data_IF_892528200728
#
_entry.id   IF_892528200728
#
_cell.length_a   1.000
_cell.length_b   1.000
_cell.length_c   1.000
_cell.angle_alpha   90.00
_cell.angle_beta   90.00
_cell.angle_gamma   90.00
#
_symmetry.space_group_name_H-M   'P 1'
#
loop_
_entity.id
_entity.type
_entity.pdbx_description
1 polymer ?
#
# COMPACT_ATOMS: atom_id res chain seq x y z
N UNK A 1 -10.04 -32.53 -27.86
CA UNK A 1 -9.60 -30.91 -27.42
C UNK A 1 -10.40 -30.60 -26.11
N UNK A 2 -12.09 -30.67 -25.73
CA UNK A 2 -12.29 -30.21 -24.62
C UNK A 2 -12.23 -31.03 -23.47
N UNK A 3 -12.32 -32.06 -23.36
CA UNK A 3 -12.48 -33.03 -22.10
C UNK A 3 -9.95 -32.64 -21.88
N UNK A 4 -9.51 -32.74 -22.61
CA UNK A 4 -8.30 -32.22 -22.04
C UNK A 4 -8.05 -30.94 -21.71
N UNK A 5 -8.59 -29.78 -22.00
CA UNK A 5 -8.63 -28.46 -21.67
C UNK A 5 -9.58 -28.57 -20.46
N UNK A 6 -10.48 -29.49 -20.05
CA UNK A 6 -11.35 -29.45 -18.53
C UNK A 6 -10.00 -30.64 -17.33
N UNK A 7 -9.21 -31.62 -18.28
CA UNK A 7 -8.91 -31.89 -17.09
C UNK A 7 -7.43 -31.43 -16.70
N UNK A 8 -7.18 -30.24 -17.92
CA UNK A 8 -6.17 -29.07 -17.51
C UNK A 8 -6.13 -28.64 -16.31
N UNK A 9 -7.63 -28.02 -16.44
CA UNK A 9 -8.04 -26.97 -15.55
C UNK A 9 -8.37 -27.79 -14.39
N UNK A 10 -9.05 -28.71 -14.29
CA UNK A 10 -8.79 -29.48 -12.81
C UNK A 10 -7.65 -30.05 -11.93
N UNK A 11 -6.66 -30.73 -13.02
CA UNK A 11 -5.30 -30.16 -12.14
C UNK A 11 -4.56 -28.82 -11.75
N UNK A 12 -5.56 -27.71 -12.39
CA UNK A 12 -5.01 -26.50 -11.99
C UNK A 12 -5.73 -26.38 -10.38
N UNK A 13 -7.10 -26.65 -10.38
CA UNK A 13 -7.54 -26.77 -9.21
C UNK A 13 -6.57 -27.33 -7.87
N UNK A 14 -6.71 -28.65 -8.62
CA UNK A 14 -5.97 -29.64 -7.33
C UNK A 14 -4.76 -28.98 -6.80
N UNK A 15 -3.76 -28.11 -7.43
CA UNK A 15 -3.00 -27.93 -7.17
C UNK A 15 -2.98 -26.18 -5.80
N UNK A 16 -4.60 -25.70 -5.87
CA UNK A 16 -4.51 -25.28 -4.46
C UNK A 16 -4.40 -25.50 -3.44
N UNK A 17 -4.89 -26.98 -3.36
CA UNK A 17 -5.06 -27.39 -2.06
C UNK A 17 -3.58 -27.08 -0.79
N UNK A 18 -2.40 -26.14 -1.30
CA UNK A 18 -1.77 -26.33 -0.69
C UNK A 18 -1.79 -25.29 -0.07
N UNK A 19 -2.68 -24.19 -0.17
CA UNK A 19 -2.85 -23.01 -0.08
C UNK A 19 -2.58 -21.75 0.84
N UNK A 20 -2.58 -22.66 1.97
CA UNK A 20 -2.27 -21.57 3.27
C UNK A 20 -0.93 -20.57 3.16
N UNK A 21 0.00 -20.93 2.39
CA UNK A 21 0.87 -19.75 2.11
C UNK A 21 0.90 -18.90 1.58
N UNK A 22 -0.07 -18.68 0.42
CA UNK A 22 -0.47 -17.64 -0.20
C UNK A 22 -1.64 -16.56 0.39
N UNK A 23 -1.79 -15.25 0.62
CA UNK A 23 -2.28 -14.24 0.73
C UNK A 23 -2.86 -13.49 -0.60
N UNK A 24 -3.98 -12.79 -0.52
CA UNK A 24 -4.35 -12.21 -1.35
C UNK A 24 -5.24 -11.41 -0.64
N UNK A 25 -4.81 -10.13 -0.44
CA UNK A 25 -5.67 -9.18 0.20
C UNK A 25 -6.26 -7.22 -0.39
N UNK A 26 -6.69 -6.75 -0.16
CA UNK A 26 -7.49 -5.46 -0.92
C UNK A 26 -7.03 -4.66 0.58
N UNK A 27 -6.89 -3.48 0.22
CA UNK A 27 -6.12 -2.26 1.12
C UNK A 27 -7.46 -1.14 0.38
N UNK A 28 -7.86 -0.48 1.11
CA UNK A 28 -8.19 0.68 1.66
C UNK A 28 -8.09 1.52 2.86
N UNK A 29 -7.37 2.63 2.78
CA UNK A 29 -6.89 3.79 3.26
C UNK A 29 -6.96 4.80 3.18
N UNK A 30 -6.51 6.24 4.33
CA UNK A 30 -6.29 7.55 3.82
C UNK A 30 -5.00 7.67 3.38
N UNK A 31 -4.67 9.01 2.45
CA UNK A 31 -3.80 9.22 1.84
C UNK A 31 -2.97 10.62 2.93
N UNK A 32 -2.14 10.82 3.37
CA UNK A 32 -1.45 11.98 3.39
C UNK A 32 -0.17 12.51 3.09
N UNK A 33 0.27 13.85 2.84
CA UNK A 33 1.11 14.39 1.95
C UNK A 33 2.34 15.20 3.18
N UNK A 34 3.38 14.80 3.22
CA UNK A 34 4.41 15.38 4.43
C UNK A 34 5.67 15.58 3.19
N UNK A 35 5.47 17.03 3.48
CA UNK A 35 6.40 17.32 2.28
C UNK A 35 7.01 19.42 2.48
N UNK A 36 6.99 20.46 1.55
CA UNK A 36 7.09 21.66 1.58
C UNK A 36 5.61 22.37 1.42
N UNK A 37 4.93 21.62 0.66
CA UNK A 37 3.47 22.44 0.88
C UNK A 37 2.58 21.92 1.89
N UNK A 38 1.93 22.46 2.06
CA UNK A 38 0.66 22.10 2.99
C UNK A 38 0.23 21.70 4.43
N UNK A 39 -0.15 21.09 4.78
CA UNK A 39 0.01 20.96 6.46
C UNK A 39 1.23 20.46 7.05
N UNK A 40 1.67 21.70 8.37
CA UNK A 40 2.43 20.67 8.93
C UNK A 40 2.06 19.45 10.01
N UNK A 41 0.88 19.12 9.87
CA UNK A 41 0.92 17.73 10.60
C UNK A 41 1.02 16.67 10.07
N UNK A 42 1.93 15.84 10.84
CA UNK A 42 2.67 14.16 10.32
C UNK A 42 1.16 13.96 10.08
N UNK A 43 -0.28 13.85 10.50
CA UNK A 43 -0.92 12.81 10.73
C UNK A 43 -2.47 13.81 9.98
N UNK A 44 -2.66 14.12 8.79
CA UNK A 44 -3.52 14.71 8.43
C UNK A 44 -4.06 14.29 7.17
N UNK A 45 -5.14 12.76 6.85
CA UNK A 45 -5.22 11.74 5.65
C UNK A 45 -6.12 12.59 5.22
N UNK A 46 -6.15 13.29 3.54
CA UNK A 46 -6.90 14.14 3.56
C UNK A 46 -7.32 13.65 2.38
N UNK A 47 -7.03 12.35 1.52
CA UNK A 47 -7.58 11.64 0.43
C UNK A 47 -7.41 10.10 0.58
N UNK A 48 -8.39 9.58 -0.42
CA UNK A 48 -8.37 8.12 0.07
C UNK A 48 -7.69 7.25 -0.92
N UNK A 49 -6.85 5.89 -0.42
CA UNK A 49 -5.52 4.92 -0.90
C UNK A 49 -6.37 3.98 -1.14
N UNK A 50 -6.63 2.92 -1.91
CA UNK A 50 -6.68 1.86 -2.14
C UNK A 50 -6.16 0.56 -2.98
N UNK A 51 -5.80 -0.30 -2.81
CA UNK A 51 -4.84 -1.02 -3.28
C UNK A 51 -5.16 -2.34 -2.93
N UNK A 52 -4.38 -3.69 -3.93
CA UNK A 52 -4.21 -4.96 -3.43
C UNK A 52 -2.97 -5.18 -3.08
N UNK A 53 -2.60 -6.32 -2.40
CA UNK A 53 -1.71 -7.15 -1.75
C UNK A 53 -1.34 -8.67 -2.07
N UNK A 54 -0.32 -8.51 -2.37
CA UNK A 54 -0.32 -10.34 -2.39
C UNK A 54 1.03 -11.08 -1.65
N UNK A 55 0.98 -11.75 -0.91
CA UNK A 55 1.73 -12.33 0.45
C UNK A 55 2.28 -13.65 -0.04
N UNK A 56 3.18 -13.84 0.25
CA UNK A 56 4.34 -14.92 0.65
C UNK A 56 4.67 -15.82 1.86
N UNK A 57 3.87 -16.25 2.29
CA UNK A 57 4.17 -16.84 3.44
C UNK A 57 5.60 -17.66 4.07
N UNK A 58 6.70 -17.74 4.05
CA UNK A 58 7.24 -18.85 3.72
C UNK A 58 7.68 -18.85 5.88
N UNK A 59 7.52 -18.19 6.49
CA UNK A 59 7.49 -19.16 8.01
C UNK A 59 6.04 -18.14 8.46
N UNK A 60 6.07 -18.80 10.37
CA UNK A 60 4.58 -17.81 10.94
C UNK A 60 5.88 -16.51 11.08
N UNK A 61 6.62 -15.95 11.10
CA UNK A 61 7.14 -15.13 11.37
C UNK A 61 7.60 -13.85 9.94
N UNK A 62 7.72 -14.53 9.19
CA UNK A 62 8.16 -14.34 7.59
C UNK A 62 7.58 -14.52 6.41
N UNK A 63 6.94 -13.38 5.98
CA UNK A 63 6.38 -13.23 4.68
C UNK A 63 7.30 -12.43 3.56
N UNK A 64 6.96 -12.54 2.31
CA UNK A 64 7.52 -11.88 1.08
C UNK A 64 6.03 -10.87 0.84
N UNK A 65 6.02 -9.60 0.55
CA UNK A 65 4.77 -8.87 0.40
C UNK A 65 5.16 -8.32 -1.04
N UNK A 66 4.09 -8.02 -1.91
CA UNK A 66 4.20 -7.20 -3.01
C UNK A 66 2.66 -6.52 -3.03
N UNK A 67 2.87 -5.31 -3.41
CA UNK A 67 1.57 -4.24 -3.02
C UNK A 67 1.47 -3.37 -4.30
N UNK A 68 0.19 -3.16 -4.32
CA UNK A 68 -0.37 -1.93 -5.75
C UNK A 68 -1.45 -0.98 -5.32
N UNK A 69 -0.79 0.35 -5.06
CA UNK A 69 -1.13 1.31 -4.17
C UNK A 69 -1.87 2.54 -4.92
N UNK A 70 -3.25 2.71 -5.18
CA UNK A 70 -3.43 4.11 -5.85
C UNK A 70 -4.02 4.88 -5.23
N UNK A 71 -3.76 5.99 -5.01
CA UNK A 71 -3.67 7.26 -4.11
C UNK A 71 -4.12 8.65 -4.77
N UNK A 72 -4.47 9.83 -4.18
CA UNK A 72 -4.47 11.27 -4.89
C UNK A 72 -3.83 11.15 -3.09
N UNK A 73 -2.67 12.27 -3.83
CA UNK A 73 -2.53 13.12 -2.79
C UNK A 73 -2.78 14.71 -2.84
N UNK A 74 -2.74 15.59 -2.13
CA UNK A 74 -2.92 16.66 -1.99
C UNK A 74 -2.78 17.98 -0.82
N UNK A 75 -2.06 18.66 -0.94
CA UNK A 75 -1.71 19.60 -0.53
C UNK A 75 -2.07 21.20 -0.27
N UNK A 76 -2.56 21.72 0.63
CA UNK A 76 -2.83 23.39 0.43
C UNK A 76 -1.93 23.75 1.63
N UNK A 77 -1.34 24.67 1.30
CA UNK A 77 -0.74 25.75 1.99
C UNK A 77 -1.65 26.47 3.22
N UNK A 78 -2.50 27.07 2.34
CA UNK A 78 -3.44 27.58 3.51
C UNK A 78 -3.72 27.18 4.82
N UNK A 79 -3.77 25.64 4.64
CA UNK A 79 -3.99 24.90 5.68
C UNK A 79 -2.75 24.73 6.70
N UNK A 80 -1.72 25.08 6.27
CA UNK A 80 -0.79 24.87 7.03
C UNK A 80 -0.55 26.17 8.43
N UNK A 81 0.20 25.25 9.24
CA UNK A 81 -0.17 26.42 10.98
C UNK A 81 1.43 27.48 10.74
N UNK A 82 2.36 27.08 9.42
CA UNK A 82 3.27 28.08 8.97
C UNK A 82 2.63 29.34 8.36
N UNK A 83 3.07 30.47 8.51
CA UNK A 83 2.35 31.89 8.49
C UNK A 83 3.18 31.72 6.70
N UNK A 84 4.54 32.00 6.56
CA UNK A 84 5.12 31.40 5.39
C UNK A 84 4.65 31.22 4.56
N UNK A 85 4.61 29.60 5.22
CA UNK A 85 3.25 28.60 3.72
C UNK A 85 1.94 29.21 3.11
N UNK A 86 1.10 30.01 4.22
CA UNK A 86 0.21 30.53 3.94
C UNK A 86 0.07 31.53 2.77
N UNK A 87 1.43 32.68 3.01
CA UNK A 87 1.02 33.82 2.53
C UNK A 87 1.53 33.57 1.42
N UNK A 88 2.44 31.93 1.18
CA UNK A 88 3.04 31.78 -0.31
C UNK A 88 1.75 30.97 -1.08
N UNK A 89 0.61 30.67 -0.37
CA UNK A 89 -0.83 29.94 -1.32
C UNK A 89 -0.50 28.96 -2.08
N UNK A 90 0.84 28.15 -2.06
CA UNK A 90 0.32 27.00 -2.82
C UNK A 90 -0.45 25.89 -2.67
N UNK A 91 -0.96 25.06 -3.81
CA UNK A 91 -1.48 23.97 -3.56
C UNK A 91 -1.67 23.32 -4.72
N UNK A 92 -1.71 21.83 -4.23
CA UNK A 92 -1.74 20.68 -5.67
C UNK A 92 -2.38 19.34 -5.24
N UNK A 93 -2.81 19.08 -6.34
CA UNK A 93 -3.78 17.56 -6.19
C UNK A 93 -2.90 16.56 -7.20
N UNK A 94 -2.83 15.41 -6.97
CA UNK A 94 -1.98 14.40 -8.19
C UNK A 94 -2.44 12.96 -7.70
N UNK A 95 -2.82 12.29 -8.53
CA UNK A 95 -2.61 11.26 -8.21
C UNK A 95 -1.74 10.27 -8.98
N UNK A 96 -1.16 9.01 -7.91
CA UNK A 96 0.03 8.45 -7.81
C UNK A 96 -0.31 7.10 -7.85
N UNK A 97 0.37 6.22 -8.34
CA UNK A 97 -0.03 4.54 -8.10
C UNK A 97 1.62 3.97 -7.97
N UNK A 98 1.69 3.47 -6.15
CA UNK A 98 2.66 2.86 -5.83
C UNK A 98 3.00 1.18 -6.12
N UNK A 99 3.73 1.17 -6.21
CA UNK A 99 4.51 -0.80 -6.53
C UNK A 99 5.47 -1.23 -5.36
N UNK A 100 5.07 -2.08 -4.27
CA UNK A 100 6.49 -2.34 -3.63
C UNK A 100 6.27 -3.54 -3.87
N UNK A 101 7.53 -4.22 -3.64
CA UNK A 101 8.18 -5.52 -2.76
C UNK A 101 9.17 -5.41 -1.64
N UNK A 102 8.85 -6.28 -0.76
CA UNK A 102 9.52 -6.09 0.59
C UNK A 102 9.28 -7.58 1.28
N UNK A 103 9.55 -7.50 2.81
CA UNK A 103 9.66 -8.64 3.11
C UNK A 103 8.58 -7.99 4.88
N UNK A 104 7.98 -8.66 5.41
CA UNK A 104 6.78 -8.30 6.37
C UNK A 104 7.50 -9.24 7.44
N UNK A 105 7.67 -8.71 8.52
CA UNK A 105 8.18 -9.57 9.62
C UNK A 105 7.01 -9.43 10.90
N UNK A 106 6.66 -10.59 11.54
CA UNK A 106 5.81 -11.21 12.53
C UNK A 106 6.40 -10.99 13.90
N UNK A 107 6.31 -9.97 14.72
CA UNK A 107 6.73 -10.03 16.17
C UNK A 107 6.38 -11.23 16.71
N UNK A 108 5.22 -12.09 16.64
CA UNK A 108 4.73 -13.28 17.42
C UNK A 108 4.40 -14.53 16.27
N UNK A 109 4.60 -15.29 16.48
CA UNK A 109 4.21 -16.27 15.18
C UNK A 109 2.88 -16.43 14.97
N UNK A 110 2.81 -16.40 13.70
CA UNK A 110 1.72 -16.20 12.97
C UNK A 110 1.46 -17.59 12.17
N UNK A 111 1.00 -18.61 12.75
CA UNK A 111 0.47 -20.02 12.13
C UNK A 111 -1.03 -19.54 10.92
N UNK A 112 -1.04 -19.50 9.61
CA UNK A 112 -2.17 -19.63 9.11
C UNK A 112 -3.14 -20.82 9.31
N UNK A 113 -2.30 -21.61 9.57
CA UNK A 113 -2.70 -23.56 9.67
C UNK A 113 -3.16 -23.65 11.56
N UNK A 114 -3.34 -22.37 12.30
CA UNK A 114 -3.53 -22.63 13.38
C UNK A 114 -5.39 -22.79 13.73
N UNK A 115 -5.46 -23.62 14.24
CA UNK A 115 -7.04 -24.18 14.64
C UNK A 115 -7.43 -22.86 15.25
N UNK A 116 -6.85 -21.84 16.17
CA UNK A 116 -7.35 -20.92 17.15
C UNK A 116 -6.95 -19.36 16.29
N UNK A 117 -8.18 -18.17 16.87
CA UNK A 117 -7.48 -17.13 16.20
C UNK A 117 -5.95 -16.68 16.49
N UNK A 118 -5.04 -16.03 15.68
CA UNK A 118 -4.06 -15.52 16.22
C UNK A 118 -3.71 -14.02 15.81
N UNK A 119 -3.14 -13.06 16.34
CA UNK A 119 -2.92 -11.95 15.88
C UNK A 119 -1.24 -11.56 16.11
N UNK A 120 -1.11 -10.65 15.52
CA UNK A 120 0.48 -10.01 15.76
C UNK A 120 0.45 -8.29 15.33
N UNK A 121 1.59 -8.08 15.97
CA UNK A 121 2.04 -6.68 15.43
C UNK A 121 3.25 -6.99 14.28
N UNK A 122 3.34 -6.41 13.59
CA UNK A 122 4.11 -6.75 12.25
C UNK A 122 5.09 -5.12 11.80
N UNK A 123 6.23 -5.89 10.82
CA UNK A 123 6.86 -4.52 10.52
C UNK A 123 6.90 -4.98 9.10
N UNK A 124 6.91 -4.12 7.87
CA UNK A 124 7.11 -4.50 6.66
C UNK A 124 7.85 -3.23 5.90
N UNK A 125 9.00 -3.80 5.54
CA UNK A 125 9.65 -2.86 4.50
C UNK A 125 10.20 -3.71 3.10
N UNK A 126 10.45 -2.40 2.42
CA UNK A 126 11.39 -2.88 1.15
C UNK A 126 12.12 -1.98 -0.11
N UNK A 127 11.42 -2.36 -0.67
CA UNK A 127 11.19 -1.00 -1.72
C UNK A 127 10.07 -1.26 -2.74
N UNK A 128 9.87 0.58 -2.65
CA UNK A 128 8.95 0.97 -3.80
C UNK A 128 9.14 1.84 -5.01
N UNK A 129 8.63 1.83 -5.70
CA UNK A 129 8.00 3.06 -7.48
C UNK A 129 6.98 3.33 -7.20
N UNK A 130 7.67 4.93 -6.99
CA UNK A 130 5.74 5.50 -7.37
C UNK A 130 5.76 6.02 -8.39
N UNK A 131 4.69 6.11 -9.27
CA UNK A 131 5.01 6.56 -10.34
C UNK A 131 3.63 8.25 -10.46
N UNK A 132 4.40 8.93 -10.45
CA UNK A 132 3.36 10.44 -10.42
C UNK A 132 3.54 11.31 -11.50
N UNK A 133 2.83 12.54 -11.46
CA UNK A 133 2.66 13.29 -12.80
C UNK A 133 3.90 14.82 -12.43
N UNK A 134 4.50 14.66 -13.23
CA UNK A 134 4.88 16.19 -13.44
C UNK A 134 4.39 17.80 -12.77
N UNK A 135 4.67 18.28 -11.99
CA UNK A 135 4.55 19.49 -12.19
C UNK A 135 5.47 20.71 -12.16
N UNK A 136 5.25 21.84 -12.41
CA UNK A 136 5.74 22.68 -12.28
C UNK A 136 5.57 24.60 -11.93
N UNK A 137 5.18 25.05 -10.82
CA UNK A 137 5.00 26.22 -10.74
C UNK A 137 5.25 27.44 -11.53
N UNK A 138 4.73 28.01 -12.45
CA UNK A 138 4.67 29.44 -12.71
C UNK A 138 4.21 30.63 -11.61
N UNK A 139 4.71 31.90 -11.97
CA UNK A 139 4.63 33.08 -11.18
C UNK A 139 2.97 33.43 -11.07
N UNK A 140 1.81 32.43 -11.55
CA UNK A 140 0.46 32.59 -11.65
C UNK A 140 -0.04 31.83 -11.28
N UNK A 141 0.11 30.02 -11.86
CA UNK A 141 -0.38 28.71 -12.16
C UNK A 141 0.19 27.59 -11.64
N UNK A 142 -0.13 26.22 -11.44
CA UNK A 142 0.39 25.27 -10.67
C UNK A 142 0.38 24.83 -12.42
N UNK A 143 1.26 24.65 -13.64
CA UNK A 143 0.95 23.69 -14.98
C UNK A 143 1.47 22.35 -14.47
N UNK A 144 0.67 21.58 -15.08
CA UNK A 144 1.26 20.01 -15.14
C UNK A 144 1.52 19.46 -16.32
N UNK A 145 2.63 19.07 -16.31
CA UNK A 145 3.21 18.40 -17.11
C UNK A 145 2.41 17.31 -18.11
N UNK A 146 2.61 16.77 -18.88
CA UNK A 146 1.56 15.87 -19.80
C UNK A 146 2.56 14.19 -19.36
N UNK A 147 4.12 14.64 -19.26
CA UNK A 147 5.06 13.59 -18.51
C UNK A 147 4.61 13.11 -17.24
N UNK A 148 4.78 11.72 -17.02
CA UNK A 148 5.20 11.26 -15.49
C UNK A 148 6.49 10.82 -15.07
N UNK A 149 6.80 10.87 -13.94
CA UNK A 149 8.22 10.22 -13.39
C UNK A 149 7.67 9.37 -12.40
N UNK A 150 9.28 8.74 -12.44
CA UNK A 150 8.76 7.08 -11.50
C UNK A 150 10.16 7.90 -10.02
N UNK A 151 9.45 7.55 -8.93
CA UNK A 151 10.44 7.85 -7.88
C UNK A 151 10.33 6.68 -6.88
N UNK A 152 11.47 6.53 -6.14
CA UNK A 152 12.06 5.45 -5.73
C UNK A 152 11.81 5.54 -4.10
N UNK A 153 11.58 4.66 -3.37
CA UNK A 153 11.30 4.88 -1.99
C UNK A 153 11.62 3.56 -1.25
N UNK A 154 11.78 3.57 0.14
CA UNK A 154 11.79 2.73 0.92
C UNK A 154 10.59 2.89 2.02
N UNK A 155 9.73 1.69 1.75
CA UNK A 155 8.53 1.86 2.88
C UNK A 155 8.49 0.92 4.34
N UNK A 156 8.34 1.75 4.84
CA UNK A 156 8.75 1.62 6.41
C UNK A 156 6.95 1.56 7.09
N UNK A 157 6.18 0.24 6.89
CA UNK A 157 5.02 0.37 7.31
C UNK A 157 4.80 -0.80 9.06
N UNK A 158 4.28 -0.32 9.54
CA UNK A 158 4.09 -0.90 11.30
C UNK A 158 2.31 -1.50 10.91
N UNK A 159 2.14 -1.83 11.29
CA UNK A 159 0.54 -2.68 11.52
C UNK A 159 0.55 -3.79 12.45
N UNK A 160 -1.13 -4.12 12.56
CA UNK A 160 -1.26 -5.36 13.33
C UNK A 160 -2.15 -5.95 12.90
N UNK A 161 -2.28 -7.39 13.03
CA UNK A 161 -2.99 -8.37 12.30
C UNK A 161 -3.28 -9.39 12.97
N UNK A 162 -5.17 -9.98 12.29
CA UNK A 162 -5.54 -10.78 13.03
C UNK A 162 -6.35 -11.55 12.32
N UNK A 163 -6.33 -13.07 12.39
CA UNK A 163 -7.30 -13.42 11.99
C UNK A 163 -8.89 -13.99 12.29
N UNK A 164 -9.74 -13.35 11.81
CA UNK A 164 -11.29 -13.54 11.82
C UNK A 164 -11.42 -14.79 11.45
N UNK A 165 -11.34 -16.00 10.30
CA UNK A 165 -11.32 -17.05 10.18
C UNK A 165 -10.57 -17.88 9.43
N UNK A 166 -10.77 -19.07 9.08
CA UNK A 166 -9.66 -19.84 8.38
C UNK A 166 -9.04 -19.18 7.34
N UNK A 167 -9.93 -17.92 6.58
CA UNK A 167 -9.76 -17.78 5.42
C UNK A 167 -9.49 -15.82 5.49
N UNK A 168 -10.26 -15.70 6.41
CA UNK A 168 -10.12 -13.93 6.43
C UNK A 168 -8.87 -13.61 7.57
N UNK A 169 -8.32 -12.36 7.19
CA UNK A 169 -7.15 -11.90 8.16
C UNK A 169 -7.67 -10.30 7.76
N UNK A 170 -8.01 -9.86 9.16
CA UNK A 170 -8.11 -8.23 9.02
C UNK A 170 -6.66 -7.86 9.70
N UNK A 171 -6.31 -6.81 8.96
CA UNK A 171 -4.96 -5.63 9.13
C UNK A 171 -5.20 -4.29 9.55
N UNK A 172 -4.43 -3.50 10.17
CA UNK A 172 -4.46 -2.53 10.05
C UNK A 172 -2.99 -2.12 10.00
N UNK A 173 -2.62 -1.02 8.81
CA UNK A 173 -1.59 -0.10 9.02
C UNK A 173 -1.65 1.35 9.25
#
# INVERSE_FOLDING_TARGET
MKTSLCLMFLLLISSLGFSQTYEIGGFVGGSNFIGDVGSTKFVNPNKLAFGGLFKWNRSPRHAFRASVIYSTLSAVDELSSDPRRKLRGYSFKMDVLEASIGLEFNFLDFDLHAATPMSTPYLYTGISMVNHPNFYFTTTNLVSEKTRSNAYGIPIILGFKTTLSRFIILAFE
#
